data_IF_952670856396
#
_entry.id   IF_952670856396
#
_cell.length_a   1.000
_cell.length_b   1.000
_cell.length_c   1.000
_cell.angle_alpha   90.00
_cell.angle_beta   90.00
_cell.angle_gamma   90.00
#
_symmetry.space_group_name_H-M   'P 1'
#
loop_
_entity.id
_entity.type
_entity.pdbx_description
1 polymer ?
#
# COMPACT_ATOMS: atom_id res chain seq x y z
N UNK A 1 9.01 15.58 -35.06
CA UNK A 1 8.01 15.99 -33.95
C UNK A 1 7.52 15.09 -33.06
N UNK A 2 8.29 14.97 -32.23
CA UNK A 2 8.32 13.72 -31.15
C UNK A 2 7.26 13.81 -30.26
N UNK A 3 6.64 12.65 -29.91
CA UNK A 3 5.24 12.45 -28.71
C UNK A 3 5.78 13.27 -28.00
N UNK A 4 4.29 13.78 -27.76
CA UNK A 4 3.67 14.79 -26.03
C UNK A 4 2.77 13.44 -25.62
N UNK A 5 3.67 12.40 -25.00
CA UNK A 5 3.07 11.75 -24.27
C UNK A 5 4.28 11.19 -22.94
N UNK A 6 4.08 11.51 -21.91
CA UNK A 6 4.71 11.28 -20.71
C UNK A 6 3.66 11.28 -20.01
N UNK A 7 2.96 9.94 -19.72
CA UNK A 7 2.08 9.73 -18.63
C UNK A 7 3.19 9.88 -18.04
N UNK A 8 2.18 10.95 -16.70
CA UNK A 8 2.94 11.03 -14.98
C UNK A 8 2.61 9.84 -14.19
N UNK A 9 3.34 9.33 -13.92
CA UNK A 9 2.85 8.06 -13.01
C UNK A 9 3.31 8.65 -11.53
N UNK A 10 1.76 8.63 -11.04
CA UNK A 10 2.07 9.52 -9.60
C UNK A 10 1.64 8.06 -8.55
N UNK A 11 2.66 7.80 -7.60
CA UNK A 11 2.09 6.45 -6.66
C UNK A 11 2.36 7.48 -5.56
N UNK A 12 0.85 7.57 -4.96
CA UNK A 12 0.74 7.64 -3.30
C UNK A 12 -0.23 6.81 -2.56
N UNK A 13 0.13 6.31 -1.85
CA UNK A 13 -0.42 5.24 -0.97
C UNK A 13 -0.10 5.48 0.79
N UNK A 14 -0.74 5.88 1.16
CA UNK A 14 0.06 6.13 2.96
C UNK A 14 -0.55 4.53 3.34
N UNK A 15 -0.01 3.61 4.29
CA UNK A 15 0.27 2.62 5.14
C UNK A 15 0.46 2.20 6.41
N UNK A 16 -0.03 2.42 7.28
CA UNK A 16 -0.07 2.07 8.52
C UNK A 16 0.14 0.63 9.01
N UNK A 17 0.61 -0.33 9.46
CA UNK A 17 1.39 -1.40 9.30
C UNK A 17 1.70 -2.01 11.05
N UNK A 18 1.02 -2.64 11.38
CA UNK A 18 0.69 -3.12 12.68
C UNK A 18 1.55 -4.25 12.72
N UNK A 19 2.06 -4.89 13.97
CA UNK A 19 2.81 -5.72 14.13
C UNK A 19 2.33 -6.53 14.92
N UNK A 20 1.83 -8.01 15.62
CA UNK A 20 1.73 -9.11 16.34
C UNK A 20 0.76 -10.08 15.31
N UNK A 21 0.31 -11.22 16.10
CA UNK A 21 0.53 -12.84 15.58
C UNK A 21 -1.05 -12.94 15.31
N UNK A 22 -1.47 -13.92 14.79
CA UNK A 22 -2.44 -14.57 14.72
C UNK A 22 -3.97 -14.61 14.65
N UNK A 23 -4.74 -14.81 14.00
CA UNK A 23 -6.10 -15.45 13.76
C UNK A 23 -6.67 -16.39 13.41
N UNK A 24 -7.54 -17.05 14.19
CA UNK A 24 -8.09 -18.39 13.58
C UNK A 24 -9.41 -18.49 13.72
N UNK A 25 -10.39 -17.64 12.73
CA UNK A 25 -11.35 -18.31 12.68
C UNK A 25 -11.90 -19.22 11.37
N UNK A 26 -12.51 -20.23 11.85
CA UNK A 26 -12.81 -21.34 10.90
C UNK A 26 -11.69 -22.55 11.00
N UNK A 27 -10.75 -22.16 11.83
CA UNK A 27 -9.67 -23.65 11.82
C UNK A 27 -8.33 -23.06 11.10
N UNK A 28 -8.44 -22.17 9.71
CA UNK A 28 -7.96 -22.21 8.90
C UNK A 28 -6.98 -20.88 8.83
N UNK A 29 -5.96 -21.06 8.86
CA UNK A 29 -4.45 -19.84 9.16
C UNK A 29 -4.42 -18.89 8.01
N UNK A 30 -4.76 -17.82 8.22
CA UNK A 30 -4.53 -16.99 7.26
C UNK A 30 -3.70 -15.99 7.49
N UNK A 31 -2.26 -15.68 6.90
CA UNK A 31 -1.06 -14.60 6.63
C UNK A 31 -1.88 -13.29 6.13
N UNK A 32 -2.52 -12.76 6.55
CA UNK A 32 -2.77 -11.05 6.10
C UNK A 32 -1.65 -10.04 7.60
N UNK A 33 -1.33 -9.43 6.68
CA UNK A 33 -0.57 -8.45 7.34
C UNK A 33 -1.84 -7.45 7.97
N UNK A 34 -1.47 -7.33 9.39
CA UNK A 34 -2.94 -6.18 9.98
C UNK A 34 -2.33 -4.73 9.40
N UNK A 35 -2.67 -4.01 8.67
CA UNK A 35 -2.74 -3.04 7.88
C UNK A 35 -4.01 -2.15 7.29
N UNK A 36 -3.44 -0.68 7.66
CA UNK A 36 -4.63 -0.08 6.82
C UNK A 36 -4.10 0.98 6.32
N UNK A 37 -4.72 1.09 4.98
CA UNK A 37 -3.89 1.53 3.70
C UNK A 37 -5.35 2.57 3.44
N UNK A 38 -4.16 4.04 3.05
CA UNK A 38 -5.43 4.25 2.21
C UNK A 38 -4.95 5.35 0.74
N UNK A 39 -5.91 5.25 -0.37
CA UNK A 39 -5.65 5.41 -1.58
C UNK A 39 -7.12 6.37 -2.32
N UNK A 40 -6.74 6.92 -3.68
CA UNK A 40 -8.26 7.71 -4.28
C UNK A 40 -8.32 6.41 -4.83
N UNK A 41 -9.27 6.67 -5.46
CA UNK A 41 -10.48 6.23 -6.26
C UNK A 41 -9.71 5.63 -7.71
N UNK A 42 -9.67 4.20 -8.53
CA UNK A 42 -8.88 3.91 -9.10
C UNK A 42 -7.27 3.83 -9.22
N UNK A 43 -7.02 3.83 -8.04
CA UNK A 43 -5.45 3.73 -8.18
C UNK A 43 -5.41 2.18 -7.60
N UNK A 44 -6.44 1.41 -7.00
CA UNK A 44 -6.01 -0.24 -7.10
C UNK A 44 -6.22 -1.26 -8.44
N UNK A 45 -6.25 -0.54 -9.66
CA UNK A 45 -6.06 -0.82 -11.33
C UNK A 45 -7.10 -2.56 -10.97
N UNK A 46 -6.33 -3.75 -10.93
CA UNK A 46 -6.90 -4.90 -10.69
C UNK A 46 -7.03 -5.65 -9.61
N UNK A 47 -6.20 -4.79 -8.61
CA UNK A 47 -6.50 -5.49 -7.34
C UNK A 47 -7.54 -5.12 -6.56
N UNK A 48 -8.64 -5.73 -5.97
CA UNK A 48 -9.98 -5.79 -5.28
C UNK A 48 -9.70 -5.04 -4.22
N UNK A 49 -10.69 -4.11 -4.05
CA UNK A 49 -10.88 -3.27 -2.48
C UNK A 49 -10.90 -4.16 -1.28
N UNK A 50 -11.92 -5.04 -1.09
CA UNK A 50 -12.45 -6.19 -0.44
C UNK A 50 -11.36 -7.22 -0.22
N UNK A 51 -10.37 -7.36 -1.22
CA UNK A 51 -9.93 -8.54 -1.42
C UNK A 51 -10.07 -9.77 -1.82
N UNK A 52 -9.58 -11.43 -2.05
CA UNK A 52 -9.79 -12.16 -2.56
C UNK A 52 -9.93 -13.36 -0.67
N UNK A 53 -9.51 -12.77 -0.23
CA UNK A 53 -9.54 -14.02 0.72
C UNK A 53 -10.45 -14.56 1.52
N UNK A 54 -11.68 -14.40 1.71
CA UNK A 54 -12.50 -14.69 2.32
C UNK A 54 -13.74 -14.32 0.98
N UNK A 55 -14.68 -15.75 1.17
CA UNK A 55 -16.09 -15.54 0.60
C UNK A 55 -16.70 -14.18 1.42
N UNK A 56 -16.21 -13.33 0.91
CA UNK A 56 -17.38 -11.99 0.52
C UNK A 56 -18.76 -12.25 0.28
N UNK A 57 -19.96 -12.36 1.46
CA UNK A 57 -21.41 -12.06 0.92
C UNK A 57 -20.99 -11.35 -0.14
N UNK A 58 -21.62 -12.19 -1.41
CA UNK A 58 -22.02 -11.36 -2.89
C UNK A 58 -22.94 -10.00 -1.88
N UNK A 59 -22.29 -8.61 -1.74
CA UNK A 59 -23.31 -7.58 -2.29
C UNK A 59 -24.86 -7.94 -2.59
N UNK A 60 -25.62 -8.43 -2.05
CA UNK A 60 -26.75 -8.62 -2.53
C UNK A 60 -27.08 -7.08 -3.63
N UNK A 61 -26.96 -7.30 -4.70
CA UNK A 61 -27.07 -6.37 -5.80
C UNK A 61 -27.44 -4.85 -5.20
N UNK A 62 -27.27 -3.88 -4.65
CA UNK A 62 -28.41 -2.87 -4.05
C UNK A 62 -29.49 -2.72 -4.93
N UNK A 63 -30.40 -3.17 -3.92
CA UNK A 63 -31.54 -3.65 -4.56
C UNK A 63 -32.04 -2.15 -5.34
N UNK A 64 -32.34 -1.56 -6.22
CA UNK A 64 -32.46 -0.77 -7.18
C UNK A 64 -33.52 -0.01 -7.12
N UNK A 65 -33.99 0.73 -6.40
CA UNK A 65 -35.61 1.15 -5.53
C UNK A 65 -35.88 2.40 -6.64
N UNK A 66 -35.19 2.64 -7.87
CA UNK A 66 -35.70 4.03 -8.78
C UNK A 66 -36.50 3.33 -9.83
N UNK A 67 -37.55 3.87 -9.41
CA UNK A 67 -38.31 3.49 -10.56
C UNK A 67 -38.24 4.14 -11.96
N UNK A 68 -38.05 3.80 -12.79
CA UNK A 68 -37.89 4.24 -14.17
C UNK A 68 -37.01 3.32 -15.20
N UNK A 69 -36.84 3.49 -16.42
CA UNK A 69 -35.64 2.78 -17.59
C UNK A 69 -34.51 3.32 -17.12
N UNK A 70 -33.40 2.42 -16.45
CA UNK A 70 -32.15 2.70 -15.82
C UNK A 70 -31.23 1.68 -16.51
N UNK A 71 -30.68 2.90 -17.39
CA UNK A 71 -29.08 1.85 -18.37
C UNK A 71 -27.86 1.65 -17.13
N UNK A 72 -27.58 0.82 -16.19
CA UNK A 72 -26.67 0.47 -15.55
C UNK A 72 -25.29 0.48 -16.90
N UNK A 73 -24.46 1.52 -16.77
CA UNK A 73 -23.31 0.80 -17.44
C UNK A 73 -22.25 0.76 -16.30
N UNK A 74 -21.81 -0.64 -16.27
CA UNK A 74 -20.56 -1.14 -15.70
C UNK A 74 -19.23 -1.14 -16.24
N UNK A 75 -18.40 -0.37 -15.93
CA UNK A 75 -16.77 -0.36 -16.87
C UNK A 75 -16.17 -1.94 -16.30
N UNK A 76 -15.70 -2.06 -17.29
CA UNK A 76 -14.80 -3.45 -17.33
C UNK A 76 -13.75 -3.32 -16.40
N UNK A 77 -13.45 -4.57 -16.22
CA UNK A 77 -12.41 -4.53 -15.15
C UNK A 77 -11.11 -4.13 -15.88
N UNK A 78 -10.27 -3.80 -15.08
CA UNK A 78 -8.48 -3.26 -15.92
C UNK A 78 -7.92 -3.97 -16.02
N UNK A 79 -7.51 -4.84 -16.98
CA UNK A 79 -6.57 -6.06 -17.49
C UNK A 79 -5.45 -6.23 -16.68
N UNK A 80 -5.10 -7.01 -16.22
CA UNK A 80 -4.04 -7.42 -15.22
C UNK A 80 -2.68 -7.50 -16.27
N UNK A 81 -1.90 -7.06 -15.68
CA UNK A 81 -0.24 -7.32 -16.35
C UNK A 81 0.17 -8.86 -16.42
N UNK A 82 1.06 -9.06 -17.42
CA UNK A 82 1.85 -10.37 -17.40
C UNK A 82 2.04 -11.42 -15.82
N UNK A 83 2.54 -10.26 -14.98
CA UNK A 83 3.60 -10.82 -13.78
C UNK A 83 2.22 -10.75 -12.82
N UNK A 84 1.02 -10.39 -13.00
CA UNK A 84 -0.01 -10.84 -12.00
C UNK A 84 -0.58 -11.88 -12.57
N UNK A 85 -0.84 -12.20 -13.83
CA UNK A 85 -1.08 -13.60 -14.16
C UNK A 85 -0.47 -14.58 -14.28
N UNK A 86 1.05 -14.91 -13.91
CA UNK A 86 1.57 -15.61 -13.73
C UNK A 86 1.83 -16.27 -12.16
N UNK A 87 1.55 -14.94 -11.48
CA UNK A 87 1.65 -15.35 -9.88
C UNK A 87 0.51 -15.55 -9.67
N UNK A 88 -0.80 -15.72 -10.17
CA UNK A 88 -1.99 -16.50 -10.47
C UNK A 88 -2.14 -17.86 -10.38
N UNK A 89 -1.45 -18.22 -11.89
CA UNK A 89 -1.06 -19.36 -12.30
C UNK A 89 -0.10 -19.88 -11.70
N UNK A 90 0.87 -19.59 -10.53
CA UNK A 90 1.82 -20.64 -9.99
C UNK A 90 0.70 -20.77 -8.17
N UNK A 91 0.05 -19.79 -7.80
CA UNK A 91 -1.07 -19.71 -6.68
C UNK A 91 -2.11 -20.61 -6.76
N UNK A 92 -2.67 -21.19 -8.13
CA UNK A 92 -3.60 -22.10 -8.94
C UNK A 92 -4.53 -21.48 -8.55
N UNK A 93 -5.08 -20.35 -8.49
CA UNK A 93 -5.94 -19.62 -8.10
C UNK A 93 -6.77 -19.48 -9.56
N UNK A 94 -7.63 -20.30 -9.82
CA UNK A 94 -8.44 -19.73 -11.11
C UNK A 94 -9.63 -19.04 -10.59
N UNK A 95 -9.38 -18.08 -11.28
CA UNK A 95 -10.48 -17.16 -11.56
C UNK A 95 -11.46 -17.35 -12.35
N UNK A 96 -12.28 -17.95 -11.88
CA UNK A 96 -13.74 -18.41 -12.95
C UNK A 96 -14.57 -17.05 -13.79
N UNK A 97 -13.30 -16.51 -14.17
CA UNK A 97 -14.19 -15.06 -15.29
C UNK A 97 -13.67 -15.10 -16.62
N UNK A 98 -15.21 -16.13 -16.95
CA UNK A 98 -15.58 -16.20 -18.31
C UNK A 98 -16.53 -15.41 -18.55
N UNK A 99 -16.63 -14.71 -19.43
CA UNK A 99 -18.40 -14.12 -20.41
C UNK A 99 -19.06 -15.40 -20.43
N UNK A 100 -19.60 -16.09 -19.62
CA UNK A 100 -21.30 -16.83 -19.94
C UNK A 100 -21.88 -15.96 -20.73
N UNK A 101 -21.70 -15.90 -22.37
CA UNK A 101 -22.52 -15.97 -23.22
C UNK A 101 -23.25 -17.18 -23.37
N UNK A 102 -24.40 -17.47 -22.39
CA UNK A 102 -25.42 -18.20 -22.38
C UNK A 102 -26.68 -18.16 -23.07
N UNK A 103 -26.91 -18.32 -23.97
CA UNK A 103 -28.09 -19.55 -24.49
C UNK A 103 -28.31 -20.51 -24.24
N UNK A 104 -29.80 -20.89 -23.74
CA UNK A 104 -29.85 -22.21 -23.26
C UNK A 104 -30.11 -22.86 -24.19
N UNK A 105 -30.24 -24.49 -23.67
CA UNK A 105 -30.95 -25.24 -23.81
C UNK A 105 -30.60 -26.91 -23.24
N UNK A 106 -31.30 -26.67 -21.81
CA UNK A 106 -32.50 -28.10 -21.85
C UNK A 106 -31.20 -28.96 -20.93
N UNK A 107 -31.60 -29.76 -19.92
CA UNK A 107 -31.68 -31.64 -19.34
C UNK A 107 -30.66 -32.27 -19.42
N UNK A 108 -30.40 -32.78 -18.54
CA UNK A 108 -30.59 -33.69 -17.64
C UNK A 108 -29.91 -34.18 -16.57
N UNK A 109 -30.54 -35.03 -15.78
CA UNK A 109 -30.48 -35.09 -14.38
C UNK A 109 -29.02 -36.16 -14.43
N UNK A 110 -28.24 -36.14 -13.25
CA UNK A 110 -27.80 -37.76 -12.70
C UNK A 110 -27.28 -36.90 -11.26
N UNK A 111 -27.87 -37.87 -10.33
CA UNK A 111 -26.83 -37.61 -9.40
C UNK A 111 -25.62 -38.07 -8.92
N UNK A 112 -24.11 -37.26 -8.01
CA UNK A 112 -22.99 -37.65 -7.59
C UNK A 112 -22.93 -36.87 -6.08
N UNK A 113 -23.49 -37.68 -5.35
CA UNK A 113 -23.08 -37.07 -3.77
C UNK A 113 -21.72 -37.27 -3.97
N UNK A 114 -20.25 -36.57 -2.41
CA UNK A 114 -19.62 -37.03 -1.83
C UNK A 114 -18.27 -37.34 -2.64
N UNK A 115 -17.65 -36.26 -2.61
CA UNK A 115 -16.00 -36.53 -1.97
C UNK A 115 -14.97 -35.62 -2.12
N UNK A 116 -15.41 -34.52 -1.19
CA UNK A 116 -14.09 -33.97 -0.74
C UNK A 116 -13.83 -34.24 0.90
N UNK A 117 -13.23 -35.52 0.68
CA UNK A 117 -12.01 -35.71 2.18
C UNK A 117 -10.64 -35.77 0.98
N UNK A 118 -9.40 -35.30 1.94
CA UNK A 118 -8.23 -35.92 1.44
C UNK A 118 -7.72 -34.86 0.16
N UNK A 119 -7.07 -33.79 0.05
CA UNK A 119 -5.54 -33.79 0.48
C UNK A 119 -5.40 -32.74 1.64
N UNK A 120 -5.09 -32.89 2.61
CA UNK A 120 -3.98 -31.89 3.67
C UNK A 120 -2.78 -33.26 3.37
N UNK A 121 -1.54 -32.80 3.56
CA UNK A 121 -0.36 -32.92 3.53
C UNK A 121 0.11 -33.44 1.86
N UNK A 122 0.55 -32.27 1.47
CA UNK A 122 1.82 -32.23 0.34
C UNK A 122 3.03 -31.60 0.96
N UNK A 123 3.48 -31.17 1.86
CA UNK A 123 5.50 -30.70 1.71
C UNK A 123 5.61 -29.76 1.27
N UNK A 124 6.41 -29.31 2.16
CA UNK A 124 7.43 -27.90 1.97
C UNK A 124 8.59 -28.71 0.95
N UNK A 125 8.81 -28.71 0.07
CA UNK A 125 10.03 -28.66 -0.67
C UNK A 125 10.58 -27.71 -0.93
N UNK A 126 12.10 -27.50 -0.58
CA UNK A 126 12.63 -26.58 -0.88
C UNK A 126 12.61 -26.30 -2.60
N UNK A 127 12.36 -24.77 -2.92
CA UNK A 127 12.21 -24.12 -4.09
C UNK A 127 14.01 -24.25 -4.39
N UNK A 128 14.41 -25.39 -5.38
CA UNK A 128 15.57 -24.75 -6.00
C UNK A 128 16.11 -23.61 -6.60
N UNK A 129 16.25 -22.74 -6.62
CA UNK A 129 16.49 -21.40 -6.96
C UNK A 129 17.49 -21.27 -7.59
N UNK A 130 17.37 -21.97 -8.81
CA UNK A 130 18.56 -22.45 -10.20
C UNK A 130 18.28 -22.93 -11.25
N UNK A 131 16.78 -21.99 -11.73
CA UNK A 131 16.25 -21.83 -12.98
C UNK A 131 15.57 -20.35 -13.29
N UNK A 132 15.23 -19.39 -12.46
CA UNK A 132 14.41 -18.32 -12.93
C UNK A 132 15.88 -17.82 -14.15
N UNK A 133 15.65 -18.26 -15.39
CA UNK A 133 16.11 -17.36 -16.44
C UNK A 133 16.33 -16.07 -16.59
N UNK A 134 17.70 -15.38 -16.32
CA UNK A 134 17.99 -14.12 -16.01
C UNK A 134 17.12 -13.12 -17.32
N UNK A 135 16.37 -13.54 -18.15
CA UNK A 135 15.68 -13.12 -19.72
C UNK A 135 14.50 -12.42 -19.10
N UNK A 136 13.57 -12.90 -18.32
CA UNK A 136 12.44 -12.29 -18.15
C UNK A 136 11.85 -10.95 -17.17
N UNK A 137 12.72 -10.54 -16.34
CA UNK A 137 13.12 -9.28 -15.35
C UNK A 137 13.30 -8.39 -15.98
N UNK A 138 13.59 -7.86 -17.41
CA UNK A 138 14.38 -7.07 -18.44
C UNK A 138 12.87 -6.04 -18.67
N UNK A 139 11.94 -6.77 -18.72
CA UNK A 139 10.38 -6.25 -19.66
C UNK A 139 9.49 -5.97 -18.53
N UNK A 140 9.14 -6.37 -17.27
CA UNK A 140 8.17 -5.74 -16.61
C UNK A 140 8.43 -4.48 -16.00
N UNK A 141 9.45 -3.77 -15.83
CA UNK A 141 9.65 -2.07 -15.85
C UNK A 141 8.28 -1.33 -16.74
N UNK A 142 8.27 -1.71 -17.80
CA UNK A 142 7.25 -1.14 -18.38
C UNK A 142 5.75 -1.61 -18.67
N UNK A 143 5.31 -2.52 -17.94
CA UNK A 143 4.46 -2.99 -16.99
C UNK A 143 3.61 -2.85 -15.94
N UNK A 144 4.37 -2.02 -14.69
CA UNK A 144 3.66 -1.74 -13.41
C UNK A 144 3.58 -0.11 -14.06
N UNK A 145 2.29 0.29 -13.91
CA UNK A 145 2.05 1.55 -13.66
C UNK A 145 1.63 2.13 -12.38
N UNK A 146 0.34 1.10 -11.24
CA UNK A 146 0.23 1.33 -10.15
C UNK A 146 1.08 0.43 -9.28
N UNK A 147 0.96 0.81 -7.64
CA UNK A 147 1.63 -0.12 -6.97
C UNK A 147 0.79 -1.66 -6.97
N UNK A 148 -0.07 -1.93 -6.91
CA UNK A 148 -1.02 -2.44 -6.75
C UNK A 148 -0.18 -3.94 -8.30
N UNK A 149 0.02 -3.35 -9.09
CA UNK A 149 0.64 -4.26 -10.65
C UNK A 149 1.84 -5.25 -9.83
N UNK A 150 2.68 -5.28 -8.82
CA UNK A 150 3.73 -5.57 -8.35
C UNK A 150 3.47 -6.15 -6.76
N UNK A 151 1.96 -5.72 -6.27
CA UNK A 151 1.84 -6.65 -5.20
C UNK A 151 1.27 -7.96 -5.32
N UNK A 152 2.29 -9.21 -4.67
CA UNK A 152 1.84 -10.19 -4.36
C UNK A 152 1.00 -11.02 -2.67
N UNK A 153 1.03 -9.89 -1.72
CA UNK A 153 0.04 -10.20 -1.15
C UNK A 153 -1.01 -9.92 -1.50
N UNK A 154 -2.10 -11.05 -0.54
CA UNK A 154 -3.66 -10.72 -0.80
C UNK A 154 -3.82 -9.80 1.01
N UNK A 155 -4.75 -8.77 0.81
CA UNK A 155 -5.02 -8.37 1.68
C UNK A 155 -6.44 -8.65 2.68
N UNK A 156 -6.27 -8.45 3.81
CA UNK A 156 -7.76 -8.40 4.92
C UNK A 156 -8.48 -7.61 3.81
N UNK A 157 -10.04 -7.79 4.16
CA UNK A 157 -10.95 -6.98 2.81
C UNK A 157 -11.22 -5.69 3.93
N UNK A 158 -10.59 -5.64 5.28
CA UNK A 158 -10.24 -4.37 6.05
C UNK A 158 -8.88 -3.54 5.81
N UNK A 159 -8.55 -3.73 4.93
CA UNK A 159 -7.14 -3.28 4.77
C UNK A 159 -7.37 -1.92 4.07
N UNK A 160 -8.15 -1.97 3.15
CA UNK A 160 -8.23 -0.77 2.30
C UNK A 160 -9.41 -0.31 2.32
N UNK A 161 -8.86 1.45 3.03
CA UNK A 161 -9.90 2.45 2.37
C UNK A 161 -9.69 3.59 1.25
N UNK A 162 -10.81 3.34 0.52
CA UNK A 162 -10.64 4.53 -0.59
C UNK A 162 -11.35 6.04 -0.23
N UNK A 163 -10.70 7.50 -0.68
CA UNK A 163 -11.40 8.58 -0.49
C UNK A 163 -12.02 8.59 -1.83
N UNK A 164 -13.34 8.84 -1.67
CA UNK A 164 -14.00 8.92 -2.76
C UNK A 164 -14.36 9.91 -3.72
N UNK A 165 -13.83 11.20 -2.80
CA UNK A 165 -13.77 12.55 -3.29
C UNK A 165 -12.62 12.88 -4.90
N UNK A 166 -11.88 12.03 -4.44
CA UNK A 166 -10.71 12.18 -5.77
C UNK A 166 -9.99 11.31 -6.34
N UNK A 167 -9.86 11.21 -7.65
CA UNK A 167 -9.78 9.95 -8.67
C UNK A 167 -8.58 10.25 -8.76
N UNK A 168 -7.92 8.88 -8.71
CA UNK A 168 -6.09 9.07 -9.46
C UNK A 168 -6.22 9.07 -10.75
N UNK A 169 -4.66 10.14 -10.58
CA UNK A 169 -4.42 10.57 -12.45
C UNK A 169 -5.32 11.69 -13.18
N UNK A 170 -6.39 12.54 -11.55
CA UNK A 170 -7.39 13.35 -12.45
C UNK A 170 -6.99 14.75 -12.68
N UNK A 171 -6.54 14.84 -13.95
CA UNK A 171 -5.76 16.59 -14.34
C UNK A 171 -6.37 17.79 -14.51
N UNK A 172 -8.09 17.08 -13.68
CA UNK A 172 -9.02 18.66 -13.26
C UNK A 172 -9.14 19.08 -11.90
N UNK A 173 -8.42 18.29 -11.44
CA UNK A 173 -8.45 17.78 -9.78
C UNK A 173 -7.46 16.94 -9.07
N UNK A 174 -6.93 17.37 -8.94
CA UNK A 174 -5.40 17.08 -9.12
C UNK A 174 -5.06 16.90 -7.29
N UNK A 175 -5.16 15.70 -6.35
CA UNK A 175 -4.95 15.65 -4.92
C UNK A 175 -3.45 16.26 -4.68
N UNK A 176 -3.28 17.13 -5.29
CA UNK A 176 -1.77 17.61 -5.18
C UNK A 176 -1.37 19.07 -4.13
N UNK A 177 -2.29 19.51 -3.09
CA UNK A 177 -2.39 20.32 -2.21
C UNK A 177 -2.56 19.77 -0.66
N UNK A 178 -1.85 19.78 0.40
CA UNK A 178 -1.69 19.56 1.62
C UNK A 178 -2.99 19.75 2.04
N UNK A 179 -3.70 20.64 1.91
CA UNK A 179 -5.26 21.25 2.36
C UNK A 179 -6.33 20.49 2.06
N UNK A 180 -6.17 19.73 0.87
CA UNK A 180 -7.34 19.33 -0.07
C UNK A 180 -7.06 17.82 1.02
N UNK A 181 -5.76 16.81 1.26
CA UNK A 181 -5.92 15.97 1.79
C UNK A 181 -6.30 15.96 3.49
N UNK A 182 -6.06 17.09 3.58
CA UNK A 182 -6.84 17.30 5.11
C UNK A 182 -8.08 17.11 5.19
N UNK A 183 -8.93 18.25 4.09
CA UNK A 183 -10.01 18.34 3.55
C UNK A 183 -10.84 16.83 3.36
N UNK A 184 -9.93 16.06 2.55
CA UNK A 184 -10.37 14.73 2.22
C UNK A 184 -10.90 14.15 3.57
N UNK A 185 -10.26 13.65 4.16
CA UNK A 185 -10.09 12.60 5.47
C UNK A 185 -10.74 13.20 6.39
N UNK A 186 -11.13 14.76 6.76
CA UNK A 186 -11.83 15.19 7.25
C UNK A 186 -13.31 15.16 8.01
N UNK A 187 -14.51 14.34 6.89
CA UNK A 187 -15.65 13.92 6.75
C UNK A 187 -15.76 12.86 7.90
N UNK A 188 -16.71 12.78 8.34
CA UNK A 188 -17.38 12.10 9.83
C UNK A 188 -17.77 10.36 8.77
N UNK A 189 -17.59 10.58 7.80
CA UNK A 189 -18.23 9.28 6.94
C UNK A 189 -16.81 8.49 6.86
N UNK A 190 -16.06 9.08 6.77
CA UNK A 190 -14.25 8.76 6.23
C UNK A 190 -13.80 8.56 7.72
N UNK A 191 -13.71 9.43 8.72
CA UNK A 191 -13.17 8.98 9.50
C UNK A 191 -13.59 7.92 10.60
N UNK A 192 -15.14 8.14 10.16
CA UNK A 192 -16.04 6.09 11.52
C UNK A 192 -15.40 5.39 10.62
N UNK A 193 -15.44 5.60 9.50
CA UNK A 193 -15.04 4.05 8.54
C UNK A 193 -13.61 3.24 8.64
N UNK A 194 -12.67 4.40 9.04
CA UNK A 194 -11.43 4.44 8.74
C UNK A 194 -10.93 4.03 10.44
N UNK A 195 -11.57 5.02 11.52
CA UNK A 195 -11.97 4.20 12.78
C UNK A 195 -12.39 2.77 13.11
N UNK A 196 -13.28 2.64 12.31
CA UNK A 196 -14.02 0.42 12.53
C UNK A 196 -12.95 -0.43 11.86
N UNK A 197 -11.76 0.29 11.44
CA UNK A 197 -10.77 -0.40 10.10
C UNK A 197 -9.90 -0.57 11.32
N UNK A 198 -9.47 0.60 11.91
CA UNK A 198 -8.21 0.71 12.57
C UNK A 198 -8.34 -0.23 14.00
N UNK A 199 -9.65 -0.05 14.77
CA UNK A 199 -9.96 -0.81 15.43
C UNK A 199 -10.31 -2.29 15.71
N UNK A 200 -10.55 -2.32 14.41
CA UNK A 200 -10.70 -4.26 14.02
C UNK A 200 -9.13 -5.00 14.18
N UNK A 201 -7.81 -4.04 13.89
CA UNK A 201 -6.74 -4.39 13.77
C UNK A 201 -6.32 -4.23 15.25
N UNK A 202 -6.57 -3.66 16.10
CA UNK A 202 -5.59 -2.92 17.12
C UNK A 202 -6.85 -3.70 18.11
N UNK A 203 -7.77 -4.02 18.22
CA UNK A 203 -8.58 -5.46 18.97
C UNK A 203 -8.23 -6.51 19.24
N UNK A 204 -7.52 -6.73 18.22
CA UNK A 204 -6.88 -8.26 17.69
C UNK A 204 -5.64 -8.67 18.63
N UNK A 205 -5.33 -7.42 18.50
CA UNK A 205 -3.61 -7.15 19.67
C UNK A 205 -3.83 -7.76 21.17
N UNK A 206 -3.59 -8.53 21.52
CA UNK A 206 -3.37 -8.97 22.64
C UNK A 206 -2.35 -7.78 23.48
N UNK A 207 -1.16 -7.76 22.79
CA UNK A 207 -0.42 -5.97 23.19
C UNK A 207 -0.08 -5.26 22.08
N UNK A 208 -0.62 -4.36 21.71
CA UNK A 208 -0.11 -3.32 21.05
C UNK A 208 0.77 -2.38 21.40
N UNK A 209 2.22 -3.02 20.85
CA UNK A 209 3.22 -1.93 21.13
C UNK A 209 3.26 -0.40 20.71
N UNK A 210 2.29 -0.57 19.63
CA UNK A 210 2.50 1.40 18.61
C UNK A 210 2.53 0.41 16.81
N UNK A 211 2.62 1.45 16.32
CA UNK A 211 2.20 2.23 14.86
C UNK A 211 3.47 2.45 13.84
N UNK A 212 3.21 1.77 13.07
CA UNK A 212 4.47 2.46 11.36
C UNK A 212 3.64 2.62 11.18
N UNK A 213 4.02 3.91 10.40
CA UNK A 213 3.46 5.06 9.93
C UNK A 213 4.55 5.14 8.04
N UNK A 214 3.71 5.11 7.01
CA UNK A 214 4.73 5.41 5.92
C UNK A 214 3.33 6.32 5.63
N UNK A 215 3.66 7.90 5.05
CA UNK A 215 2.74 9.00 4.33
C UNK A 215 4.11 9.48 3.39
N UNK A 216 3.29 9.94 2.24
CA UNK A 216 4.00 10.62 0.81
C UNK A 216 4.11 11.72 1.54
N UNK A 217 5.10 12.42 1.69
CA UNK A 217 5.23 13.99 1.63
C UNK A 217 5.03 14.87 0.86
N UNK A 218 4.92 14.73 -0.04
CA UNK A 218 5.54 15.87 -0.97
C UNK A 218 4.31 16.35 -2.16
N UNK A 219 2.75 15.85 -1.47
CA UNK A 219 1.55 15.84 -2.39
C UNK A 219 0.34 16.12 -1.36
N UNK A 220 -0.66 15.96 -1.70
CA UNK A 220 -1.84 16.41 -0.46
C UNK A 220 -2.04 14.97 0.41
N UNK A 221 -1.98 13.64 -0.18
CA UNK A 221 -1.35 12.89 0.92
C UNK A 221 -0.92 13.46 2.17
N UNK A 222 0.08 13.91 2.36
CA UNK A 222 1.22 14.84 3.16
C UNK A 222 0.11 15.49 4.16
N UNK A 223 -1.16 15.51 4.02
CA UNK A 223 -1.99 16.70 4.44
C UNK A 223 -3.15 15.31 5.28
N UNK A 224 -3.41 14.50 4.72
CA UNK A 224 -4.20 13.26 5.29
C UNK A 224 -3.42 12.22 6.10
N UNK A 225 -2.11 11.88 5.84
CA UNK A 225 -1.46 11.25 6.67
C UNK A 225 -1.56 12.26 7.96
N UNK A 226 -0.98 13.13 8.07
CA UNK A 226 -0.48 14.11 9.27
C UNK A 226 -2.00 14.30 9.68
N UNK A 227 -3.16 14.69 9.62
CA UNK A 227 -3.92 14.47 9.93
C UNK A 227 -4.77 12.97 11.18
N UNK A 228 -4.36 12.04 10.24
CA UNK A 228 -4.23 10.94 10.84
C UNK A 228 -3.17 10.34 12.18
N UNK A 229 -2.11 10.72 11.74
CA UNK A 229 -1.08 10.99 12.63
C UNK A 229 -1.44 11.21 13.84
N UNK A 230 -2.09 12.77 13.57
CA UNK A 230 -2.51 13.25 14.81
C UNK A 230 -3.57 12.34 16.01
N UNK A 231 -4.94 11.74 15.18
CA UNK A 231 -5.95 11.08 15.48
C UNK A 231 -4.98 9.74 16.27
N UNK A 232 -4.45 9.33 15.79
CA UNK A 232 -3.36 8.43 16.37
C UNK A 232 -2.91 8.85 17.92
N UNK A 233 -1.73 9.93 17.43
CA UNK A 233 -1.81 10.72 19.06
C UNK A 233 -2.49 10.89 20.08
N UNK A 234 -3.83 11.69 19.56
CA UNK A 234 -4.73 12.01 20.58
C UNK A 234 -5.54 10.42 21.54
N UNK A 235 -5.91 9.36 20.06
CA UNK A 235 -6.24 8.21 20.94
C UNK A 235 -5.37 6.96 21.54
N UNK A 236 -4.10 7.25 21.09
CA UNK A 236 -3.29 6.27 21.22
C UNK A 236 -1.59 6.68 21.80
N UNK A 237 -1.68 8.04 22.47
CA UNK A 237 -1.04 8.82 22.62
C UNK A 237 0.53 7.92 23.63
N UNK A 238 -0.23 7.15 24.47
CA UNK A 238 1.25 5.81 25.28
C UNK A 238 1.30 4.90 24.24
N UNK A 239 1.40 4.83 22.92
CA UNK A 239 1.87 3.70 22.04
C UNK A 239 2.91 4.33 21.08
N UNK A 240 4.14 3.64 20.91
CA UNK A 240 5.29 4.14 19.88
C UNK A 240 4.30 4.62 18.78
N UNK A 241 4.60 5.49 17.66
CA UNK A 241 4.38 6.22 16.35
C UNK A 241 6.15 6.26 15.66
N UNK A 242 6.43 5.28 14.64
CA UNK A 242 7.27 4.82 13.96
C UNK A 242 7.37 5.69 12.70
N UNK A 243 7.35 6.82 11.87
CA UNK A 243 6.86 7.31 10.97
C UNK A 243 7.78 7.51 9.91
N UNK A 244 7.69 7.26 8.67
CA UNK A 244 8.32 7.16 7.48
C UNK A 244 7.70 8.37 6.76
N UNK A 245 8.35 9.19 6.21
CA UNK A 245 7.75 10.51 5.65
C UNK A 245 8.27 10.14 3.95
N UNK A 246 7.71 9.31 2.93
CA UNK A 246 7.95 8.65 1.64
C UNK A 246 8.14 10.02 0.79
N UNK A 247 9.51 10.26 -0.22
CA UNK A 247 9.41 11.27 -1.33
C UNK A 247 10.13 10.21 -2.55
N UNK A 248 8.91 9.93 -3.60
CA UNK A 248 9.49 9.53 -4.92
C UNK A 248 10.94 10.27 -5.30
N UNK A 249 11.78 9.36 -6.45
CA UNK A 249 13.61 9.86 -6.42
C UNK A 249 13.33 10.97 -7.53
N UNK A 250 12.42 10.61 -8.11
CA UNK A 250 11.93 11.93 -9.51
C UNK A 250 10.32 12.05 -9.41
N UNK A 251 10.04 13.62 -9.53
CA UNK A 251 8.95 14.48 -9.51
C UNK A 251 8.95 15.00 -10.92
N UNK A 252 7.45 15.29 -11.52
CA UNK A 252 7.68 16.42 -12.25
C UNK A 252 7.27 17.97 -11.19
N UNK A 253 8.68 18.56 -11.39
CA UNK A 253 9.00 19.71 -10.79
C UNK A 253 9.33 21.06 -11.86
N UNK A 254 8.35 20.60 -12.99
CA UNK A 254 9.32 21.18 -14.37
C UNK A 254 8.56 23.09 -14.21
N UNK A 255 7.48 23.13 -13.29
CA UNK A 255 7.17 24.34 -13.36
C UNK A 255 7.21 25.20 -11.87
N UNK A 256 7.39 26.64 -11.96
CA UNK A 256 7.61 27.07 -10.48
C UNK A 256 6.87 27.09 -9.17
N UNK A 257 5.94 26.72 -9.84
CA UNK A 257 4.25 26.13 -9.34
C UNK A 257 4.39 24.89 -8.29
N UNK A 258 4.43 24.27 -9.25
CA UNK A 258 4.60 22.62 -8.70
C UNK A 258 5.63 22.76 -7.65
N UNK A 259 6.75 23.18 -8.19
CA UNK A 259 8.33 23.29 -7.07
C UNK A 259 7.72 23.77 -5.56
N UNK A 260 7.02 24.64 -6.17
CA UNK A 260 6.84 25.48 -4.88
C UNK A 260 5.85 24.80 -3.63
N UNK A 261 4.77 24.18 -4.38
CA UNK A 261 3.33 23.38 -3.85
C UNK A 261 4.15 22.30 -2.82
N UNK A 262 5.23 21.54 -4.04
CA UNK A 262 6.04 20.19 -3.41
C UNK A 262 6.75 20.57 -1.93
N UNK A 263 7.49 21.78 -1.98
CA UNK A 263 8.30 22.09 -0.98
C UNK A 263 7.64 22.85 0.36
N UNK A 264 6.49 23.30 0.20
CA UNK A 264 5.31 23.91 1.35
C UNK A 264 4.70 22.63 1.55
N UNK A 265 4.03 21.67 0.57
CA UNK A 265 3.85 20.32 0.97
C UNK A 265 4.69 19.48 2.10
N UNK A 266 6.07 19.39 1.78
CA UNK A 266 7.14 19.10 2.33
C UNK A 266 7.18 19.39 3.78
N UNK A 267 7.30 21.10 4.07
CA UNK A 267 7.25 21.29 4.94
C UNK A 267 6.54 21.70 5.97
N UNK A 268 5.37 21.44 5.39
CA UNK A 268 3.71 21.31 6.61
C UNK A 268 3.77 19.51 6.80
N UNK A 269 3.96 18.71 6.06
CA UNK A 269 4.53 17.32 6.77
C UNK A 269 5.33 17.33 7.48
N UNK A 270 6.56 17.62 6.98
CA UNK A 270 7.61 17.84 7.84
C UNK A 270 7.19 18.29 9.30
N UNK A 271 6.74 18.94 9.74
CA UNK A 271 6.13 19.83 10.36
C UNK A 271 5.65 19.10 11.63
N UNK A 272 4.33 18.37 10.77
CA UNK A 272 3.19 17.77 11.55
C UNK A 272 3.40 16.42 11.98
N UNK A 273 4.34 15.20 11.29
CA UNK A 273 5.25 14.09 11.59
C UNK A 273 6.18 14.29 12.64
N UNK A 274 6.68 15.80 12.86
CA UNK A 274 7.97 15.64 13.66
C UNK A 274 7.32 15.88 14.83
N UNK A 275 6.03 16.34 14.92
CA UNK A 275 4.93 17.08 15.79
C UNK A 275 4.35 15.95 16.83
N UNK A 276 3.99 14.82 16.09
CA UNK A 276 2.91 13.96 16.61
C UNK A 276 3.40 12.46 16.04
N UNK A 277 4.65 11.94 15.91
CA UNK A 277 5.34 10.90 15.49
C UNK A 277 6.40 10.82 16.95
N UNK A 278 6.34 9.68 17.36
CA UNK A 278 7.61 9.51 18.42
C UNK A 278 9.17 9.49 17.86
N UNK A 279 8.88 9.15 17.13
CA UNK A 279 10.26 9.00 16.11
C UNK A 279 9.60 9.43 14.28
N UNK A 280 10.25 10.26 13.52
CA UNK A 280 10.28 10.74 12.42
C UNK A 280 11.18 10.39 11.51
N UNK A 281 11.45 9.85 10.31
CA UNK A 281 12.14 9.58 9.43
C UNK A 281 11.85 9.77 7.63
N UNK A 282 12.56 11.04 7.38
CA UNK A 282 12.13 11.20 6.48
C UNK A 282 12.78 10.55 4.97
N UNK A 283 12.42 9.67 4.40
CA UNK A 283 12.85 8.57 3.53
C UNK A 283 12.67 8.94 1.94
N UNK A 284 13.81 9.31 1.01
CA UNK A 284 13.80 9.47 -0.27
C UNK A 284 14.85 8.63 -0.74
N UNK A 285 14.96 8.42 -2.01
CA UNK A 285 16.41 8.47 -3.32
C UNK A 285 16.92 9.78 -3.78
N UNK A 286 15.74 10.28 -3.61
CA UNK A 286 16.50 11.64 -4.51
C UNK A 286 17.31 12.56 -3.31
N UNK A 287 18.84 13.20 -3.65
CA UNK A 287 19.86 13.32 -3.04
C UNK A 287 19.77 14.49 -2.11
N UNK A 288 18.25 15.51 -2.93
CA UNK A 288 17.60 16.59 -2.05
C UNK A 288 16.68 17.10 -2.62
N UNK A 289 15.93 17.21 -1.54
CA UNK A 289 14.42 17.70 -1.83
C UNK A 289 14.32 19.19 -1.61
N UNK A 290 15.07 19.68 -1.30
CA UNK A 290 15.14 21.13 -0.69
C UNK A 290 15.42 22.04 -2.10
N UNK A 291 14.21 23.50 -2.50
CA UNK A 291 15.03 24.00 -3.38
C UNK A 291 14.79 23.52 -4.87
N UNK A 292 15.26 22.46 -5.58
CA UNK A 292 15.10 21.72 -6.60
C UNK A 292 15.17 19.96 -6.33
N UNK A 293 14.71 19.08 -7.22
CA UNK A 293 14.74 17.59 -6.49
C UNK A 293 16.51 17.36 -7.39
N UNK A 294 16.87 16.67 -6.30
CA UNK A 294 18.16 16.27 -6.44
C UNK A 294 18.50 14.93 -7.98
N UNK A 295 19.51 14.63 -8.24
CA UNK A 295 19.31 13.29 -9.39
C UNK A 295 19.10 12.21 -7.82
N UNK A 296 18.46 11.18 -8.15
CA UNK A 296 18.63 9.57 -7.30
C UNK A 296 19.87 9.32 -7.47
N UNK A 297 19.65 8.77 -6.03
CA UNK A 297 21.36 8.12 -5.38
C UNK A 297 21.78 7.37 -6.19
N UNK A 298 23.15 7.57 -6.45
CA UNK A 298 23.70 5.90 -7.27
C UNK A 298 24.51 4.71 -6.24
N UNK A 299 24.18 3.84 -6.00
CA UNK A 299 24.76 2.94 -5.17
C UNK A 299 25.59 2.43 -5.95
N UNK A 300 27.30 2.08 -5.54
CA UNK A 300 28.43 1.80 -6.02
C UNK A 300 27.87 0.26 -6.72
N UNK A 301 27.37 -0.80 -6.07
CA UNK A 301 27.18 -2.21 -6.28
C UNK A 301 26.18 -2.20 -7.31
N UNK A 302 24.61 -1.99 -7.04
CA UNK A 302 23.06 -2.18 -7.24
C UNK A 302 23.08 -0.89 -8.23
N UNK A 303 22.53 -1.64 -9.42
CA UNK A 303 22.16 -1.56 -10.83
C UNK A 303 20.76 -1.41 -10.58
N UNK A 304 19.90 0.05 -10.86
CA UNK A 304 18.43 0.42 -10.62
C UNK A 304 18.16 1.11 -11.71
N UNK A 305 17.14 1.45 -12.16
CA UNK A 305 16.41 2.31 -13.30
C UNK A 305 15.43 3.22 -11.79
N UNK A 306 15.06 4.78 -11.77
CA UNK A 306 14.69 5.36 -11.05
C UNK A 306 12.96 5.59 -11.08
N UNK A 307 12.61 4.12 -11.36
CA UNK A 307 11.24 4.00 -11.19
C UNK A 307 10.86 3.34 -10.20
N UNK A 308 9.43 3.85 -9.73
CA UNK A 308 8.44 3.73 -8.21
C UNK A 308 9.18 2.29 -7.75
N UNK A 309 8.74 1.24 -8.53
CA UNK A 309 8.73 -0.07 -8.45
C UNK A 309 10.14 -0.46 -7.93
N UNK A 310 11.62 -0.52 -8.76
CA UNK A 310 12.96 -0.55 -8.02
C UNK A 310 13.23 0.67 -7.20
N UNK A 311 12.90 2.06 -6.35
CA UNK A 311 13.01 2.67 -5.88
C UNK A 311 11.85 2.35 -4.86
N UNK A 312 11.22 1.84 -4.43
CA UNK A 312 9.98 1.15 -3.43
C UNK A 312 10.47 0.14 -3.06
N UNK A 313 11.01 -0.86 -4.05
CA UNK A 313 12.43 -1.98 -3.19
C UNK A 313 13.42 -1.75 -2.49
N UNK A 314 14.09 -1.01 -3.16
CA UNK A 314 15.27 0.07 -2.46
C UNK A 314 14.87 0.76 -0.93
N UNK A 315 13.89 1.41 -0.95
CA UNK A 315 13.57 2.34 0.37
C UNK A 315 13.43 0.89 1.38
N UNK A 316 11.95 -0.42 1.14
CA UNK A 316 11.78 -1.03 1.79
C UNK A 316 12.74 -2.11 2.50
N UNK A 317 13.74 -2.33 1.63
CA UNK A 317 15.10 -2.99 2.51
C UNK A 317 15.66 -2.24 3.38
N UNK A 318 15.79 -1.20 3.43
CA UNK A 318 16.09 -0.03 4.06
C UNK A 318 15.15 0.01 5.33
N UNK A 319 14.00 0.14 5.34
CA UNK A 319 13.25 -0.10 6.41
C UNK A 319 13.02 -1.40 7.18
N UNK A 320 13.03 -2.10 6.50
CA UNK A 320 13.49 -4.00 6.56
C UNK A 320 14.25 -3.97 7.32
N UNK A 321 15.46 -3.06 7.51
CA UNK A 321 16.95 -3.33 7.97
C UNK A 321 16.31 -2.63 9.38
N UNK A 322 15.86 -1.66 9.41
CA UNK A 322 15.48 -0.56 10.16
C UNK A 322 14.27 -1.06 11.55
N UNK A 323 13.44 -2.31 10.88
CA UNK A 323 12.55 -2.43 11.95
C UNK A 323 12.89 -4.02 11.81
N UNK A 324 13.69 -4.70 11.53
CA UNK A 324 14.47 -5.85 12.35
C UNK A 324 14.46 -6.06 13.19
N UNK A 325 14.86 -5.13 14.46
CA UNK A 325 15.01 -5.47 15.93
C UNK A 325 13.71 -5.69 16.54
N UNK A 326 12.46 -4.89 15.99
CA UNK A 326 11.38 -5.12 17.17
C UNK A 326 10.81 -6.78 16.08
N UNK A 327 11.50 -7.41 15.46
CA UNK A 327 10.94 -8.56 14.48
C UNK A 327 11.24 -9.87 14.61
N UNK A 328 12.22 -9.40 15.80
CA UNK A 328 12.94 -10.82 15.98
C UNK A 328 12.63 -11.51 17.13
N UNK A 329 12.45 -12.81 17.12
CA UNK A 329 11.93 -13.61 18.67
C UNK A 329 12.79 -13.76 19.44
N UNK A 330 13.99 -13.88 19.42
CA UNK A 330 14.83 -13.47 20.69
C UNK A 330 15.40 -12.51 21.08
N UNK A 331 14.87 -11.99 22.39
CA UNK A 331 14.86 -10.52 22.44
C UNK A 331 14.72 -9.07 21.94
N UNK A 332 13.64 -9.60 21.39
CA UNK A 332 13.06 -8.38 20.92
C UNK A 332 13.10 -7.10 21.54
N UNK A 333 13.34 -5.87 20.65
CA UNK A 333 13.25 -4.95 21.38
C UNK A 333 11.72 -4.22 20.89
N UNK A 334 10.75 -3.55 21.94
CA UNK A 334 9.95 -2.77 21.88
C UNK A 334 10.17 -1.34 20.75
N UNK A 335 9.23 -1.35 20.03
CA UNK A 335 9.09 -0.13 19.40
C UNK A 335 9.42 1.47 20.31
N UNK A 336 8.66 1.27 21.29
CA UNK A 336 9.02 2.53 22.45
C UNK A 336 10.59 2.37 22.56
N UNK A 337 11.64 1.47 22.69
CA UNK A 337 12.75 1.66 23.42
C UNK A 337 13.67 1.96 22.09
N UNK A 338 13.08 1.79 20.58
CA UNK A 338 13.86 2.05 19.70
C UNK A 338 13.75 3.69 19.12
N UNK A 339 12.63 4.44 19.77
CA UNK A 339 12.08 5.43 19.58
C UNK A 339 12.63 6.03 20.43
N UNK A 340 12.69 5.66 21.74
CA UNK A 340 13.46 6.70 23.27
C UNK A 340 14.78 6.52 22.19
N UNK A 341 15.56 5.62 22.30
CA UNK A 341 16.96 5.65 22.06
C UNK A 341 17.89 6.75 21.41
N UNK A 342 16.78 6.62 20.10
CA UNK A 342 16.87 7.79 19.02
C UNK A 342 15.98 9.05 19.57
N UNK A 343 15.50 9.23 20.09
CA UNK A 343 15.19 10.37 20.36
C UNK A 343 15.76 11.30 21.60
N UNK A 344 16.95 11.45 21.71
CA UNK A 344 18.28 11.90 22.20
C UNK A 344 18.25 13.41 22.52
N UNK A 345 17.38 14.11 23.86
CA UNK A 345 17.07 15.74 23.58
C UNK A 345 15.92 15.97 23.09
N UNK A 346 14.98 15.17 22.68
CA UNK A 346 13.99 15.61 22.37
C UNK A 346 13.73 15.86 20.95
N UNK A 347 14.89 15.73 20.08
CA UNK A 347 15.25 15.36 18.66
C UNK A 347 14.43 13.99 17.90
N UNK A 348 13.29 14.63 17.52
CA UNK A 348 12.30 13.07 17.02
C UNK A 348 12.87 13.28 15.44
N UNK A 349 13.85 13.73 14.67
CA UNK A 349 13.92 13.72 13.21
C UNK A 349 15.15 12.57 13.15
N UNK A 350 15.49 12.17 12.36
CA UNK A 350 16.46 11.26 11.93
C UNK A 350 16.87 10.87 10.56
N UNK A 351 17.83 10.04 10.37
CA UNK A 351 18.61 9.95 8.80
C UNK A 351 18.50 8.48 9.00
N UNK A 352 18.13 7.77 8.04
CA UNK A 352 18.01 6.58 7.35
C UNK A 352 19.35 6.28 6.26
N UNK A 353 20.65 6.19 6.43
CA UNK A 353 21.18 5.71 5.31
C UNK A 353 21.57 4.28 5.27
N UNK A 354 21.69 3.79 4.09
CA UNK A 354 21.93 2.23 4.10
C UNK A 354 23.25 1.87 2.71
N UNK A 355 24.13 0.90 3.09
CA UNK A 355 25.48 0.87 2.51
C UNK A 355 24.85 -0.33 1.36
N UNK A 356 25.23 -0.98 0.38
CA UNK A 356 24.86 -2.09 0.05
C UNK A 356 26.44 -2.53 -0.50
N UNK A 357 26.65 -3.84 0.26
CA UNK A 357 28.24 -4.27 -0.15
C UNK A 357 27.98 -5.27 -0.87
N UNK A 358 29.21 -6.08 -1.43
CA UNK A 358 29.56 -6.93 -2.61
C UNK A 358 29.96 -8.04 -1.46
N UNK A 359 28.94 -9.28 -2.03
CA UNK A 359 29.57 -10.96 -1.63
C UNK A 359 30.36 -11.37 -1.67
#
# INVERSE_FOLDING_TARGET
MLNKAQQYLHLTSQSVSFLSDFEVERGEVTYTPRLVLIDLKGSLNSLKQKGTLYEIPHEEEEDIKWSGDITMHKEAAPPKNKFLKELEEADGIQEKDSPSDSTESDEERSEKENSCKEVVERKHQKADDSHMSDHTLLDCDAMFKVWSDFLRIHFHPRTIQIIEEFQHGNEHLPFDVFGCGQEAVSGDTFINEWEDKLHFFTEECDNLEGFQILLDTHDAFGGSGAMLLQYLEDEFSSKGRLTFGVAPALLPDDTALLRAQRILNSALAYQKCSSFSSLFVPTSLATTLWRAMGPPIQFPYLQYKPIHYHTSAILAACIDTLTYPYRQVMAPFHLCDITNTFNSQGRKVIELSKYFTYD
#
